data_IF_952362936472
#
_entry.id   IF_952362936472
#
_cell.length_a   1.000
_cell.length_b   1.000
_cell.length_c   1.000
_cell.angle_alpha   90.00
_cell.angle_beta   90.00
_cell.angle_gamma   90.00
#
_symmetry.space_group_name_H-M   'P 1'
#
loop_
_entity.id
_entity.type
_entity.pdbx_description
1 polymer ?
#
# COMPACT_ATOMS: atom_id res chain seq x y z
N UNK A 1 6.22 4.67 -28.33
CA UNK A 1 5.82 3.50 -26.85
C UNK A 1 4.68 4.43 -26.42
N UNK A 2 3.52 3.38 -25.82
CA UNK A 2 2.12 4.77 -25.65
C UNK A 2 2.70 4.50 -23.82
N UNK A 3 2.46 6.04 -23.53
CA UNK A 3 2.17 6.31 -21.86
C UNK A 3 0.50 5.88 -21.41
N UNK A 4 0.02 5.60 -20.67
CA UNK A 4 -1.34 5.60 -20.22
C UNK A 4 -0.90 6.23 -18.80
N UNK A 5 -1.97 6.91 -18.56
CA UNK A 5 -2.44 8.18 -18.04
C UNK A 5 -3.86 7.34 -17.01
N UNK A 6 -3.57 7.72 -15.59
CA UNK A 6 -4.58 6.65 -14.93
C UNK A 6 -4.65 7.69 -13.60
N UNK A 7 -6.30 8.03 -13.52
CA UNK A 7 -6.89 9.00 -12.34
C UNK A 7 -7.44 8.42 -11.38
N UNK A 8 -7.08 8.90 -10.34
CA UNK A 8 -7.96 8.46 -9.24
C UNK A 8 -8.42 9.53 -7.94
N UNK A 9 -9.33 9.08 -7.43
CA UNK A 9 -10.39 10.05 -6.75
C UNK A 9 -9.57 10.55 -5.25
N UNK A 10 -9.15 11.38 -4.96
CA UNK A 10 -8.41 11.41 -3.51
C UNK A 10 -8.97 11.14 -2.92
N UNK A 11 -10.97 11.50 -2.87
CA UNK A 11 -11.56 11.01 -1.81
C UNK A 11 -12.10 9.61 -1.47
N UNK A 12 -11.24 8.83 -2.77
CA UNK A 12 -11.81 7.08 -2.26
C UNK A 12 -10.16 6.59 -2.21
N UNK A 13 -8.88 7.38 -2.58
CA UNK A 13 -7.91 6.40 -2.47
C UNK A 13 -6.78 7.45 -1.76
N UNK A 14 -6.04 7.01 -0.67
CA UNK A 14 -4.90 7.71 -0.08
C UNK A 14 -3.60 8.04 -1.18
N UNK A 15 -2.47 9.06 -0.93
CA UNK A 15 -1.31 9.03 -1.35
C UNK A 15 -0.76 8.02 -1.33
N UNK A 16 -0.83 7.48 -0.08
CA UNK A 16 -0.04 5.98 -0.08
C UNK A 16 -0.63 5.18 -0.77
N UNK A 17 -1.82 4.64 -0.89
CA UNK A 17 -1.92 3.80 -1.74
C UNK A 17 -1.56 3.54 -3.22
N UNK A 18 -1.97 5.31 -3.79
CA UNK A 18 -1.57 5.24 -4.85
C UNK A 18 0.23 5.22 -5.23
N UNK A 19 0.54 5.74 -3.99
CA UNK A 19 2.77 5.38 -3.91
C UNK A 19 2.57 3.99 -4.42
N UNK A 20 2.54 3.49 -3.18
CA UNK A 20 2.46 2.01 -3.04
C UNK A 20 2.11 1.37 -4.40
N UNK A 21 1.13 1.32 -4.84
CA UNK A 21 0.53 1.04 -6.46
C UNK A 21 1.66 1.02 -7.17
N UNK A 22 1.91 1.96 -7.49
CA UNK A 22 2.97 2.66 -8.39
C UNK A 22 4.12 1.84 -8.83
N UNK A 23 4.87 2.22 -7.31
CA UNK A 23 6.01 1.62 -7.43
C UNK A 23 5.84 0.50 -7.08
N UNK A 24 4.84 -0.41 -7.17
CA UNK A 24 4.89 -1.95 -7.81
C UNK A 24 5.21 -2.23 -9.20
N UNK A 25 4.95 -1.14 -10.15
CA UNK A 25 5.23 -1.49 -11.64
C UNK A 25 6.61 -0.50 -11.70
N UNK A 26 7.16 -0.30 -10.70
CA UNK A 26 8.65 0.47 -11.19
C UNK A 26 9.72 -0.18 -11.56
N UNK A 27 9.77 -1.33 -11.79
CA UNK A 27 10.68 -2.51 -12.32
C UNK A 27 10.35 -2.76 -13.57
N UNK A 28 9.17 -2.69 -14.32
CA UNK A 28 9.06 -2.57 -15.63
C UNK A 28 8.15 -1.48 -16.47
N UNK A 29 8.60 -0.30 -15.58
CA UNK A 29 7.48 1.23 -15.92
C UNK A 29 8.41 1.78 -15.54
N UNK A 30 8.74 3.13 -16.09
CA UNK A 30 9.01 4.17 -15.79
C UNK A 30 7.29 5.00 -15.04
N UNK A 31 7.84 5.52 -14.20
CA UNK A 31 6.74 6.06 -13.03
C UNK A 31 6.41 7.01 -12.56
N UNK A 32 5.27 8.09 -13.01
CA UNK A 32 5.49 8.94 -12.23
C UNK A 32 4.14 9.70 -11.41
N UNK A 33 3.95 10.32 -10.31
CA UNK A 33 2.74 10.35 -9.41
C UNK A 33 2.89 11.52 -9.26
N UNK A 34 1.45 12.52 -9.65
CA UNK A 34 1.37 13.88 -9.13
C UNK A 34 -0.31 14.13 -8.55
N UNK A 35 -0.49 14.84 -7.91
CA UNK A 35 -1.63 15.49 -6.97
C UNK A 35 -1.91 17.12 -7.87
N UNK A 36 -3.23 16.36 -8.23
CA UNK A 36 -4.16 17.56 -9.30
C UNK A 36 -5.31 17.65 -8.14
N UNK A 37 -5.24 18.86 -7.29
CA UNK A 37 -6.42 19.18 -6.42
C UNK A 37 -6.95 18.04 -5.29
N UNK A 38 -8.15 16.97 -6.12
CA UNK A 38 -9.00 16.44 -5.70
C UNK A 38 -8.62 14.82 -6.70
N UNK A 39 -7.57 14.56 -7.56
CA UNK A 39 -7.34 13.95 -7.93
C UNK A 39 -5.70 13.30 -8.11
N UNK A 40 -5.60 12.08 -8.31
CA UNK A 40 -3.85 11.62 -8.11
C UNK A 40 -3.83 11.18 -9.70
N UNK A 41 -2.86 11.57 -10.37
CA UNK A 41 -2.88 10.99 -11.76
C UNK A 41 -1.37 10.32 -11.71
N UNK A 42 -1.41 9.06 -12.39
CA UNK A 42 -0.19 8.35 -12.29
C UNK A 42 0.01 8.09 -13.68
N UNK A 43 1.45 8.63 -14.28
CA UNK A 43 1.91 7.84 -15.52
C UNK A 43 2.46 6.67 -15.56
N UNK A 44 2.06 6.22 -16.46
CA UNK A 44 3.28 4.53 -16.97
C UNK A 44 3.62 4.39 -18.05
N UNK A 45 4.87 4.38 -18.35
CA UNK A 45 5.50 4.36 -19.61
C UNK A 45 6.23 2.72 -19.83
N UNK A 46 5.71 1.90 -20.78
CA UNK A 46 6.63 0.72 -20.77
C UNK A 46 8.27 1.08 -20.74
N UNK A 47 9.23 0.28 -20.03
CA UNK A 47 10.45 -0.05 -20.86
C UNK A 47 10.43 -0.91 -21.76
N UNK A 48 9.70 -1.63 -22.12
CA UNK A 48 9.89 -2.82 -23.40
C UNK A 48 8.83 -2.20 -24.01
N UNK A 49 8.74 -2.58 -25.85
CA UNK A 49 8.10 -2.49 -26.79
C UNK A 49 6.84 -3.93 -26.54
N UNK A 50 7.06 -4.45 -25.73
CA UNK A 50 6.06 -5.37 -25.83
C UNK A 50 4.55 -5.57 -24.71
N UNK A 51 4.33 -4.62 -24.13
CA UNK A 51 3.39 -3.94 -23.33
C UNK A 51 1.85 -3.96 -23.89
N UNK A 52 0.80 -5.23 -23.37
CA UNK A 52 -0.90 -4.54 -23.32
C UNK A 52 -1.07 -3.53 -22.68
N UNK A 53 -1.48 -2.74 -23.58
CA UNK A 53 -1.52 -0.88 -22.36
C UNK A 53 -2.81 -0.94 -22.04
N UNK A 54 -4.14 -1.70 -22.41
CA UNK A 54 -5.39 -1.75 -22.04
C UNK A 54 -5.84 -2.92 -20.41
N UNK A 55 -4.92 -4.01 -20.65
CA UNK A 55 -4.40 -4.72 -19.84
C UNK A 55 -3.88 -4.22 -18.67
N UNK A 56 -2.93 -3.90 -18.77
CA UNK A 56 -2.05 -2.75 -17.96
C UNK A 56 -3.25 -1.52 -16.95
N UNK A 57 -3.95 -1.21 -17.78
CA UNK A 57 -4.97 0.01 -16.67
C UNK A 57 -5.64 -0.96 -16.30
N UNK A 58 -6.30 -2.30 -16.59
CA UNK A 58 -7.23 -3.10 -16.04
C UNK A 58 -6.35 -3.12 -14.66
N UNK A 59 -5.64 -4.46 -14.57
CA UNK A 59 -4.76 -4.78 -13.68
C UNK A 59 -4.24 -3.62 -12.89
N UNK A 60 -3.51 -2.19 -13.09
CA UNK A 60 -3.22 -1.59 -12.29
C UNK A 60 -4.88 -0.72 -11.51
N UNK A 61 -5.86 -0.87 -11.71
CA UNK A 61 -6.98 0.12 -11.54
C UNK A 61 -7.33 -1.45 -10.30
N UNK A 62 -7.59 -2.78 -10.28
CA UNK A 62 -7.20 -4.32 -9.62
C UNK A 62 -6.75 -3.87 -8.57
N UNK A 63 -5.21 -3.79 -8.38
CA UNK A 63 -4.02 -3.81 -7.99
C UNK A 63 -4.09 -2.32 -6.84
N UNK A 64 -4.45 -1.51 -7.11
CA UNK A 64 -4.83 0.09 -6.67
C UNK A 64 -6.10 -0.40 -5.70
N UNK A 65 -7.04 -0.86 -6.17
CA UNK A 65 -8.61 -1.31 -5.53
C UNK A 65 -8.13 -2.30 -4.31
N UNK A 66 -7.47 -3.45 -4.23
CA UNK A 66 -7.23 -4.32 -3.30
C UNK A 66 -6.03 -3.48 -2.32
N UNK A 67 -5.23 -2.76 -2.90
CA UNK A 67 -4.13 -1.90 -1.95
C UNK A 67 -4.99 -1.23 -1.02
N UNK A 68 -6.22 0.00 -1.64
CA UNK A 68 -7.25 0.43 -0.05
C UNK A 68 -7.80 -0.70 0.31
N UNK A 69 -8.29 -1.33 0.15
CA UNK A 69 -9.14 -2.84 1.18
C UNK A 69 -7.93 -3.30 2.16
N UNK A 70 -6.61 -3.36 1.73
CA UNK A 70 -5.51 -3.68 2.67
C UNK A 70 -5.53 -2.54 3.62
N UNK A 71 -5.45 -1.28 3.25
CA UNK A 71 -5.42 -0.17 3.96
C UNK A 71 -6.41 -0.21 5.05
N UNK A 72 -7.49 -0.25 4.52
CA UNK A 72 -8.95 -0.29 5.33
C UNK A 72 -9.07 -1.27 6.10
N UNK A 73 -8.56 -2.45 6.27
CA UNK A 73 -8.25 -3.31 6.85
C UNK A 73 -7.08 -3.09 7.75
N UNK A 74 -6.26 -2.47 7.68
CA UNK A 74 -5.09 -2.63 8.92
C UNK A 74 -6.21 -1.58 9.38
N UNK A 75 -6.69 -0.66 9.23
CA UNK A 75 -7.24 0.45 9.63
C UNK A 75 -8.21 0.15 10.97
N UNK A 76 -9.13 -0.91 10.19
CA UNK A 76 -9.74 -1.41 11.58
C UNK A 76 -9.22 -2.23 12.76
N UNK A 77 -8.62 -2.72 12.17
CA UNK A 77 -7.62 -4.01 13.08
C UNK A 77 -6.46 -3.67 13.62
N UNK A 78 -6.23 -2.63 13.31
CA UNK A 78 -5.05 -2.16 14.13
C UNK A 78 -4.83 -1.77 15.60
N UNK A 79 -6.07 -1.78 16.03
CA UNK A 79 -6.49 -1.65 17.75
C UNK A 79 -6.06 -3.27 18.02
N UNK A 80 -6.64 -4.04 17.49
CA UNK A 80 -7.22 -5.22 18.01
C UNK A 80 -5.44 -5.64 17.44
N UNK A 81 -4.69 -5.44 16.73
CA UNK A 81 -3.28 -5.93 16.56
C UNK A 81 -2.86 -5.23 17.48
N UNK A 82 -2.59 -4.03 17.68
CA UNK A 82 -1.68 -3.58 19.24
C UNK A 82 -2.25 -3.89 20.60
N UNK A 83 -3.26 -4.48 20.60
CA UNK A 83 -3.77 -4.96 22.04
C UNK A 83 -2.77 -6.90 21.69
N UNK A 84 -3.05 -7.37 20.67
CA UNK A 84 -2.50 -8.67 20.86
C UNK A 84 -1.40 -8.88 21.25
N UNK A 85 -0.24 -7.38 20.17
CA UNK A 85 1.25 -7.52 20.37
C UNK A 85 1.49 -7.11 22.02
N UNK A 86 1.01 -6.42 22.43
CA UNK A 86 0.92 -6.10 23.83
C UNK A 86 1.06 -6.87 25.33
N UNK A 87 -0.04 -8.30 24.39
CA UNK A 87 -0.68 -9.00 25.28
C UNK A 87 0.79 -10.52 25.47
N UNK A 88 0.95 -10.44 23.53
CA UNK A 88 2.07 -11.16 23.65
C UNK A 88 3.44 -10.90 24.32
N UNK A 89 3.98 -9.87 24.30
CA UNK A 89 5.19 -8.77 25.02
C UNK A 89 5.17 -8.83 26.62
N UNK A 90 4.08 -9.21 27.51
CA UNK A 90 3.47 -9.02 28.31
C UNK A 90 3.57 -10.44 29.29
N UNK A 91 3.15 -11.35 28.24
CA UNK A 91 3.71 -12.74 28.56
C UNK A 91 5.12 -13.41 28.25
N UNK A 92 5.43 -12.70 27.00
CA UNK A 92 7.24 -13.18 26.85
C UNK A 92 8.30 -12.67 27.96
N UNK A 93 7.65 -11.59 28.46
CA UNK A 93 8.98 -10.50 29.58
C UNK A 93 9.06 -11.80 30.46
N UNK A 94 10.53 -12.48 30.60
CA UNK A 94 10.16 -13.07 31.89
C UNK A 94 10.03 -12.62 33.14
N UNK A 95 9.32 -13.26 34.47
CA UNK A 95 9.64 -12.57 35.43
C UNK A 95 10.95 -12.65 36.22
N UNK A 96 11.34 -11.34 35.79
CA UNK A 96 12.69 -11.59 36.57
C UNK A 96 13.30 -11.79 38.34
N UNK A 97 13.83 -12.97 38.26
CA UNK A 97 13.92 -14.01 39.37
C UNK A 97 14.23 -12.62 40.60
N UNK A 98 12.97 -12.68 41.55
CA UNK A 98 12.99 -12.26 42.50
C UNK A 98 13.42 -12.86 43.97
N UNK A 99 14.93 -13.43 43.93
CA UNK A 99 15.69 -14.00 44.57
C UNK A 99 15.13 -13.99 46.21
N UNK A 100 15.46 -14.82 47.03
CA UNK A 100 14.38 -14.90 48.33
C UNK A 100 14.31 -13.97 49.27
N UNK A 101 13.23 -14.15 49.83
CA UNK A 101 13.28 -13.60 51.00
C UNK A 101 14.08 -13.65 52.30
N UNK A 102 14.51 -12.65 52.91
CA UNK A 102 14.98 -13.16 54.33
C UNK A 102 13.94 -12.96 55.20
#
# INVERSE_FOLDING_TARGET
MGTIELRFDAAIFSADVVVRTTYRYSGDFYTSVEHEATTFVVRLAPRSSTVNLALLEERFRTDALDERMREQIREETGEVHAALVTAALREAVPADDAGPTP
#
